data_IF_280176475705
#
_entry.id   IF_280176475705
#
_cell.length_a   1.000
_cell.length_b   1.000
_cell.length_c   1.000
_cell.angle_alpha   90.00
_cell.angle_beta   90.00
_cell.angle_gamma   90.00
#
_symmetry.space_group_name_H-M   'P 1'
#
loop_
_entity.id
_entity.type
_entity.pdbx_description
1 polymer ?
#
# COMPACT_ATOMS: atom_id res chain seq x y z
N UNK A 1 12.04 -10.48 1.37
CA UNK A 1 13.50 -10.06 1.41
C UNK A 1 13.87 -9.47 0.56
N UNK A 2 14.27 -10.48 -0.75
CA UNK A 2 14.67 -10.16 -1.88
C UNK A 2 14.46 -9.15 -2.93
N UNK A 3 12.95 -8.98 -2.74
CA UNK A 3 12.50 -7.81 -3.73
C UNK A 3 12.76 -6.57 -3.07
N UNK A 4 12.62 -6.19 -1.64
CA UNK A 4 13.31 -4.69 -1.11
C UNK A 4 14.94 -4.42 -1.27
N UNK A 5 15.36 -5.78 -1.18
CA UNK A 5 16.82 -5.47 -1.11
C UNK A 5 16.98 -5.13 -2.86
N UNK A 6 17.05 -5.98 -3.93
CA UNK A 6 17.67 -5.91 -5.07
C UNK A 6 16.73 -4.82 -5.90
N UNK A 7 15.34 -4.22 -5.85
CA UNK A 7 14.75 -3.88 -6.39
C UNK A 7 13.89 -2.23 -6.12
N UNK A 8 14.07 -2.22 -4.65
CA UNK A 8 13.89 -1.23 -3.56
C UNK A 8 12.55 -1.03 -4.09
N UNK A 9 11.76 -2.07 -3.82
CA UNK A 9 10.44 -2.22 -4.46
C UNK A 9 9.60 -2.31 -2.48
N UNK A 10 8.62 -1.90 -1.83
CA UNK A 10 8.13 -2.55 -0.95
C UNK A 10 6.55 -3.33 -1.74
N UNK A 11 7.13 -4.79 -1.42
CA UNK A 11 5.98 -5.78 -1.99
C UNK A 11 5.16 -6.17 -0.75
N UNK A 12 3.97 -6.45 -0.55
CA UNK A 12 2.78 -6.70 0.25
C UNK A 12 2.95 -8.25 0.57
N UNK A 13 2.70 -9.07 1.51
CA UNK A 13 2.31 -10.32 1.71
C UNK A 13 0.72 -10.75 1.65
N UNK A 14 0.05 -11.33 1.37
CA UNK A 14 -0.83 -11.82 1.01
C UNK A 14 -1.64 -13.41 1.23
N UNK A 15 -2.81 -13.79 1.08
CA UNK A 15 -2.98 -15.43 1.30
C UNK A 15 -2.64 -15.92 -0.35
N UNK A 16 -2.55 -14.77 -1.24
CA UNK A 16 -2.48 -15.50 -2.92
C UNK A 16 -1.07 -15.35 -3.21
N UNK A 17 -0.26 -14.59 -2.42
CA UNK A 17 1.01 -14.62 -3.03
C UNK A 17 1.61 -13.38 -2.45
N UNK A 18 2.88 -12.20 -2.95
CA UNK A 18 3.47 -11.53 -2.94
C UNK A 18 2.94 -10.11 -4.25
N UNK A 19 2.40 -9.23 -4.01
CA UNK A 19 1.57 -7.83 -4.48
C UNK A 19 2.84 -7.05 -4.52
N UNK A 20 3.52 -6.15 -5.40
CA UNK A 20 3.59 -4.48 -5.42
C UNK A 20 3.58 -3.67 -6.92
N UNK A 21 3.46 -2.83 -6.51
CA UNK A 21 3.56 -1.54 -7.67
C UNK A 21 4.97 -1.31 -8.78
N UNK A 22 5.03 -1.68 -9.88
CA UNK A 22 6.39 -0.55 -10.51
C UNK A 22 5.66 -0.41 -11.67
N UNK A 23 6.82 1.43 -12.17
CA UNK A 23 6.47 1.73 -13.40
C UNK A 23 6.83 0.50 -14.77
N UNK A 24 6.36 0.30 -15.86
CA UNK A 24 6.07 -0.08 -16.67
C UNK A 24 6.33 -1.88 -16.51
N UNK A 25 5.32 -2.32 -16.04
CA UNK A 25 5.20 -3.75 -15.53
C UNK A 25 5.81 -4.67 -16.87
N UNK A 26 4.90 -4.07 -17.48
CA UNK A 26 5.57 -5.13 -19.02
C UNK A 26 7.00 -5.54 -19.30
N UNK A 27 7.62 -4.06 -19.23
CA UNK A 27 9.18 -4.18 -19.44
C UNK A 27 9.72 -4.85 -17.90
N UNK A 28 9.31 -4.46 -17.12
CA UNK A 28 10.20 -4.83 -15.80
C UNK A 28 10.12 -6.53 -15.61
N UNK A 29 8.74 -7.38 -16.06
CA UNK A 29 8.94 -8.42 -16.01
C UNK A 29 9.48 -9.39 -16.04
N UNK A 30 10.09 -9.19 -17.97
CA UNK A 30 10.72 -10.18 -18.16
C UNK A 30 12.61 -10.46 -17.28
N UNK A 31 13.11 -8.87 -17.36
CA UNK A 31 14.35 -9.27 -16.38
C UNK A 31 14.31 -9.29 -15.00
N UNK A 32 12.91 -9.30 -14.24
CA UNK A 32 12.64 -9.70 -12.90
C UNK A 32 12.48 -11.33 -13.16
N UNK A 33 11.74 -11.85 -13.95
CA UNK A 33 11.71 -13.57 -14.03
C UNK A 33 13.31 -13.81 -14.34
N UNK A 34 14.05 -13.16 -14.83
CA UNK A 34 15.61 -14.04 -15.23
C UNK A 34 16.63 -13.99 -13.84
N UNK A 35 16.09 -12.58 -13.24
CA UNK A 35 17.37 -12.20 -12.30
C UNK A 35 16.68 -12.64 -10.60
N UNK A 36 15.06 -13.34 -10.81
CA UNK A 36 14.89 -13.43 -9.32
C UNK A 36 15.37 -15.16 -9.34
N UNK A 37 15.93 -14.86 -7.63
CA UNK A 37 16.80 -16.24 -7.22
C UNK A 37 15.49 -17.33 -7.21
N UNK A 38 14.24 -17.38 -7.00
CA UNK A 38 13.71 -18.47 -6.38
C UNK A 38 12.37 -18.72 -7.73
N UNK A 39 12.15 -19.96 -7.75
CA UNK A 39 10.71 -20.61 -8.75
C UNK A 39 9.65 -19.79 -8.48
N UNK A 40 9.49 -19.08 -9.49
CA UNK A 40 8.56 -18.42 -10.02
C UNK A 40 6.66 -19.72 -10.44
N UNK A 41 6.06 -19.71 -9.46
CA UNK A 41 5.17 -20.38 -10.16
C UNK A 41 3.93 -19.40 -10.49
N UNK A 42 3.41 -18.45 -10.86
CA UNK A 42 2.99 -17.70 -11.44
C UNK A 42 2.89 -16.23 -11.21
N UNK A 43 2.84 -15.32 -12.45
CA UNK A 43 2.49 -14.02 -12.46
C UNK A 43 1.42 -13.72 -12.71
N UNK A 44 0.96 -12.71 -12.28
CA UNK A 44 -0.23 -11.89 -13.07
C UNK A 44 0.17 -10.07 -13.10
N UNK A 45 0.26 -9.70 -14.13
CA UNK A 45 0.04 -7.45 -14.30
C UNK A 45 -1.56 -7.62 -14.99
N UNK A 46 -1.58 -6.70 -13.74
CA UNK A 46 -2.60 -5.96 -14.12
C UNK A 46 -2.39 -4.38 -13.89
N UNK A 47 -2.87 -3.68 -14.70
CA UNK A 47 -2.85 -2.18 -14.96
C UNK A 47 -4.03 -1.34 -14.09
N UNK A 48 -3.08 -0.68 -12.95
CA UNK A 48 -4.36 0.13 -11.94
C UNK A 48 -5.28 0.72 -12.63
N UNK A 49 -6.78 0.67 -12.36
CA UNK A 49 -7.60 1.45 -12.98
C UNK A 49 -7.86 2.94 -12.06
N UNK A 50 -8.53 3.46 -12.67
CA UNK A 50 -8.52 5.07 -12.06
C UNK A 50 -9.41 5.06 -10.57
N UNK A 51 -10.27 3.67 -10.74
CA UNK A 51 -10.97 3.53 -9.12
C UNK A 51 -9.86 3.02 -8.19
N UNK A 52 -9.06 2.35 -8.71
CA UNK A 52 -7.97 1.74 -7.71
C UNK A 52 -7.18 2.72 -6.85
N UNK A 53 -6.88 4.00 -8.07
CA UNK A 53 -5.60 5.31 -7.80
C UNK A 53 -6.61 6.14 -6.94
N UNK A 54 -7.77 6.57 -7.12
CA UNK A 54 -8.96 6.95 -6.48
C UNK A 54 -8.83 6.87 -5.12
N UNK A 55 -9.36 5.28 -4.77
CA UNK A 55 -9.11 4.52 -3.75
C UNK A 55 -8.39 4.55 -2.76
N UNK A 56 -6.86 4.54 -3.77
CA UNK A 56 -5.34 4.65 -2.73
C UNK A 56 -4.98 6.05 -2.77
N UNK A 57 -5.49 7.04 -3.47
CA UNK A 57 -5.53 8.51 -2.83
C UNK A 57 -6.16 8.94 -2.21
N UNK A 58 -8.04 9.03 -2.26
CA UNK A 58 -9.05 9.34 -1.77
C UNK A 58 -9.51 8.62 0.02
N UNK A 59 -8.99 7.39 -0.47
CA UNK A 59 -9.51 6.84 0.71
C UNK A 59 -8.16 6.72 2.18
N UNK A 60 -7.23 7.51 1.50
CA UNK A 60 -5.84 7.89 2.56
C UNK A 60 -6.61 9.20 2.74
N UNK A 61 -7.05 10.25 2.61
CA UNK A 61 -7.53 11.70 2.86
C UNK A 61 -8.99 11.26 4.52
N UNK A 62 -9.51 10.18 3.53
CA UNK A 62 -10.92 10.00 4.65
C UNK A 62 -10.56 9.41 6.08
N UNK A 63 -9.63 8.74 5.86
CA UNK A 63 -9.26 8.08 6.93
C UNK A 63 -8.06 8.70 7.77
N UNK A 64 -7.51 9.52 7.19
CA UNK A 64 -6.48 10.99 8.13
C UNK A 64 -7.69 11.85 8.33
N UNK A 65 -8.77 12.07 7.56
CA UNK A 65 -9.80 12.83 8.39
C UNK A 65 -10.45 12.55 9.46
N UNK A 66 -11.30 10.93 9.78
CA UNK A 66 -11.77 10.61 10.36
C UNK A 66 -11.04 10.27 11.92
N UNK A 67 -9.78 10.14 11.34
CA UNK A 67 -8.51 10.29 12.73
C UNK A 67 -8.24 11.87 13.55
N UNK A 68 -8.39 12.54 12.18
CA UNK A 68 -8.61 13.82 13.24
C UNK A 68 -9.81 14.16 13.75
N UNK A 69 -10.86 14.42 13.22
CA UNK A 69 -12.27 14.04 13.95
C UNK A 69 -12.48 13.63 15.12
N UNK A 70 -12.03 11.76 15.31
CA UNK A 70 -11.69 11.05 16.50
C UNK A 70 -11.19 11.95 17.36
N UNK A 71 -9.74 12.03 17.25
CA UNK A 71 -8.46 13.17 17.79
C UNK A 71 -9.54 14.22 18.85
N UNK A 72 -9.86 14.96 17.89
CA UNK A 72 -10.82 16.47 18.37
C UNK A 72 -11.47 16.24 19.04
N UNK A 73 -12.34 15.09 18.77
CA UNK A 73 -13.81 14.31 19.43
C UNK A 73 -13.26 14.33 20.96
N UNK A 74 -12.07 13.56 21.40
CA UNK A 74 -11.48 13.10 22.45
C UNK A 74 -11.00 14.18 23.02
N UNK A 75 -10.06 15.29 22.63
CA UNK A 75 -9.58 16.38 23.34
C UNK A 75 -10.42 16.77 23.83
N UNK A 76 -11.41 17.50 22.87
CA UNK A 76 -13.09 17.83 23.68
C UNK A 76 -13.52 17.63 24.87
N UNK A 77 -13.83 16.46 24.91
CA UNK A 77 -14.14 15.41 25.79
C UNK A 77 -12.81 15.50 27.42
N UNK A 78 -12.27 15.56 27.24
CA UNK A 78 -10.73 15.77 28.46
C UNK A 78 -10.51 16.87 28.79
N UNK A 79 -10.77 18.16 27.90
CA UNK A 79 -10.91 19.65 28.41
C UNK A 79 -11.53 19.80 29.35
N UNK A 80 -12.91 19.44 29.02
CA UNK A 80 -14.09 19.77 29.85
C UNK A 80 -14.16 19.25 31.33
N UNK A 81 -13.75 17.95 31.46
CA UNK A 81 -12.97 17.37 32.59
C UNK A 81 -12.14 17.95 33.99
N UNK A 82 -11.36 18.54 33.14
CA UNK A 82 -10.04 19.60 34.24
C UNK A 82 -10.81 20.93 34.14
N UNK A 83 -12.29 21.00 33.67
CA UNK A 83 -12.30 22.26 34.10
C UNK A 83 -13.47 22.43 35.80
N UNK A 84 -14.04 21.50 36.10
CA UNK A 84 -14.31 21.36 37.29
C UNK A 84 -13.49 21.25 38.64
#
# INVERSE_FOLDING_TARGET
>A
EEIKLRYQIEARHDSDGLSFEVANGEEFIPDFIKEFGTKILSISLRRPTLDDVFLKLTGRELREEEVRGTFKAIVRQHGRSMRR
#
